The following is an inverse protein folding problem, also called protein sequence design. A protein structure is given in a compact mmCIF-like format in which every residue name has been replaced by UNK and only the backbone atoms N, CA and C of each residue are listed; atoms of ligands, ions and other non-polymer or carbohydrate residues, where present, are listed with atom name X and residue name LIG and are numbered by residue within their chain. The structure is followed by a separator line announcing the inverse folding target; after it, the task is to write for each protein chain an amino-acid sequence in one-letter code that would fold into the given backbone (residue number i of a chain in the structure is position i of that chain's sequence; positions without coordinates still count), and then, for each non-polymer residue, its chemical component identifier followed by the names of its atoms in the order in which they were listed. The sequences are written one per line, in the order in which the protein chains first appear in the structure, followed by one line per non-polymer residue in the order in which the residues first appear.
data_IF_556682642823
#
_entry.id   IF_556682642823
#
_cell.length_a   1.000
_cell.length_b   1.000
_cell.length_c   1.000
_cell.angle_alpha   90.00
_cell.angle_beta   90.00
_cell.angle_gamma   90.00
#
_symmetry.space_group_name_H-M   'P 1'
#
loop_
_entity.id
_entity.type
_entity.pdbx_description
1 polymer ?
#
# COMPACT_ATOMS: atom_id res chain seq x y z
N UNK A 1 16.93 -0.29 8.86
CA UNK A 1 17.46 0.50 7.72
C UNK A 1 16.14 0.54 7.34
N UNK A 2 15.49 2.08 7.84
CA UNK A 2 14.72 2.65 6.46
C UNK A 2 14.64 2.65 5.37
N UNK A 3 14.86 2.15 4.35
CA UNK A 3 15.24 1.89 2.86
C UNK A 3 13.50 3.02 2.29
N UNK A 4 14.03 3.88 1.96
CA UNK A 4 13.71 5.07 0.61
C UNK A 4 12.41 4.77 -0.07
N UNK A 5 11.25 4.30 0.96
CA UNK A 5 10.07 4.63 0.67
C UNK A 5 9.18 5.74 0.87
N UNK A 6 9.79 6.54 -0.42
CA UNK A 6 9.28 7.73 -0.69
C UNK A 6 8.19 8.20 -1.13
N UNK A 7 7.21 8.90 -0.78
CA UNK A 7 5.84 9.42 -0.62
C UNK A 7 5.68 11.20 -0.98
N UNK A 8 5.76 11.31 -1.74
CA UNK A 8 5.16 12.75 -2.49
C UNK A 8 4.47 12.98 -3.28
N UNK A 9 3.78 14.63 -3.28
CA UNK A 9 3.45 15.07 -4.07
C UNK A 9 4.39 15.50 -5.28
N UNK A 10 4.60 15.11 -6.66
CA UNK A 10 4.85 15.24 -7.70
C UNK A 10 4.25 16.42 -8.80
N UNK A 11 4.11 17.24 -9.02
CA UNK A 11 3.17 18.45 -9.88
C UNK A 11 1.39 17.73 -9.42
N UNK A 12 1.24 17.09 -9.77
CA UNK A 12 -0.70 17.36 -9.70
C UNK A 12 -0.69 15.43 -9.26
N UNK A 13 0.46 14.82 -8.70
CA UNK A 13 0.34 13.28 -8.65
C UNK A 13 1.17 13.39 -7.61
N UNK A 14 0.42 12.07 -6.69
CA UNK A 14 0.98 11.56 -5.33
C UNK A 14 1.63 10.52 -5.63
N UNK A 15 3.31 10.32 -5.51
CA UNK A 15 4.02 9.57 -5.92
C UNK A 15 4.77 8.41 -4.72
N UNK A 16 4.47 7.35 -4.91
CA UNK A 16 5.23 6.66 -4.13
C UNK A 16 6.37 5.59 -4.95
N UNK A 17 7.51 6.15 -4.51
CA UNK A 17 8.54 5.34 -5.04
C UNK A 17 9.15 4.23 -4.42
N UNK A 18 9.26 3.22 -4.08
CA UNK A 18 10.56 1.93 -3.82
C UNK A 18 11.21 1.65 -4.66
N UNK A 19 12.37 1.68 -4.42
CA UNK A 19 13.87 1.41 -5.44
C UNK A 19 13.18 -0.56 -5.51
N UNK A 20 13.50 -0.75 -6.50
CA UNK A 20 13.02 -2.37 -6.80
C UNK A 20 14.47 -3.05 -6.14
N UNK A 21 15.67 -3.02 -5.58
CA UNK A 21 16.41 -3.24 -4.69
C UNK A 21 16.50 -3.28 -3.36
N UNK A 22 15.30 -2.15 -2.75
CA UNK A 22 14.89 -2.43 -1.47
C UNK A 22 13.70 -3.51 -1.44
N UNK A 23 12.36 -3.28 -2.48
CA UNK A 23 11.99 -4.53 -2.60
C UNK A 23 12.20 -5.94 -2.36
N UNK A 24 12.91 -6.00 -3.61
CA UNK A 24 13.36 -7.24 -3.64
C UNK A 24 14.23 -7.28 -1.86
N UNK A 25 15.05 -6.77 -1.62
CA UNK A 25 15.48 -6.87 -0.37
C UNK A 25 14.96 -7.20 1.15
N UNK A 26 13.56 -6.42 1.14
CA UNK A 26 12.26 -6.40 2.17
C UNK A 26 12.05 -7.82 2.12
N UNK A 27 11.60 -8.19 0.87
CA UNK A 27 11.20 -9.91 0.36
C UNK A 27 11.77 -10.70 1.26
N UNK A 28 13.06 -10.80 0.54
CA UNK A 28 13.70 -11.50 1.34
C UNK A 28 14.09 -11.52 2.84
N UNK A 29 13.74 -10.85 3.67
CA UNK A 29 13.87 -10.52 4.69
C UNK A 29 12.15 -11.33 5.78
N UNK A 30 11.33 -10.93 5.09
CA UNK A 30 9.62 -11.11 5.61
C UNK A 30 9.16 -12.43 5.09
N UNK A 31 9.65 -12.71 3.90
CA UNK A 31 9.26 -13.94 3.17
C UNK A 31 9.10 -15.09 4.17
N UNK A 32 10.74 -15.72 4.41
CA UNK A 32 11.09 -16.94 5.51
C UNK A 32 10.18 -16.48 6.90
N UNK A 33 9.64 -15.56 7.19
CA UNK A 33 8.65 -15.06 8.68
C UNK A 33 7.35 -16.05 7.86
N UNK A 34 6.81 -15.31 6.92
CA UNK A 34 5.45 -15.54 6.42
C UNK A 34 5.73 -17.02 5.90
N UNK A 35 6.19 -17.51 5.35
CA UNK A 35 6.60 -19.33 5.09
C UNK A 35 6.62 -19.94 6.18
N UNK A 36 7.39 -19.31 7.28
CA UNK A 36 7.19 -20.60 8.54
C UNK A 36 8.71 -21.07 8.23
N UNK A 37 9.68 -20.31 7.69
CA UNK A 37 11.47 -20.68 7.43
C UNK A 37 12.22 -20.58 8.42
N UNK A 38 12.74 -21.81 9.36
CA UNK A 38 13.78 -21.11 10.36
C UNK A 38 15.22 -21.00 9.38
N UNK A 39 15.89 -19.85 9.65
CA UNK A 39 16.82 -19.37 9.14
C UNK A 39 18.14 -19.84 9.82
N UNK A 40 18.23 -20.30 10.56
CA UNK A 40 19.02 -20.79 11.01
C UNK A 40 19.47 -22.34 11.04
N UNK A 41 18.63 -23.19 9.74
CA UNK A 41 18.21 -24.39 9.44
C UNK A 41 18.26 -24.17 7.76
N UNK A 42 17.75 -23.52 7.13
CA UNK A 42 17.29 -23.46 5.87
C UNK A 42 18.03 -22.22 5.26
N UNK A 43 18.46 -21.90 4.16
CA UNK A 43 18.35 -21.42 3.33
C UNK A 43 17.44 -19.91 3.29
N UNK A 44 17.44 -18.76 3.78
CA UNK A 44 15.92 -17.66 3.55
C UNK A 44 15.74 -17.56 2.15
N UNK A 45 14.89 -17.45 2.16
CA UNK A 45 14.82 -16.70 0.54
C UNK A 45 15.22 -16.02 -0.24
N UNK A 46 15.74 -15.98 -1.49
CA UNK A 46 16.13 -15.45 -2.33
C UNK A 46 15.24 -14.87 -3.59
N UNK A 47 15.52 -13.64 -3.61
CA UNK A 47 14.70 -12.93 -4.95
C UNK A 47 16.01 -13.32 -6.03
N UNK A 48 15.88 -13.84 -7.39
CA UNK A 48 16.76 -14.25 -8.22
C UNK A 48 16.65 -12.91 -9.31
N UNK A 49 15.85 -12.56 -9.37
CA UNK A 49 15.42 -11.53 -10.65
C UNK A 49 14.19 -10.13 -10.00
N UNK A 50 15.39 -9.25 -9.36
CA UNK A 50 14.13 -8.27 -8.69
C UNK A 50 13.43 -7.64 -9.73
N UNK A 51 13.64 -7.09 -10.93
CA UNK A 51 12.54 -6.64 -11.42
C UNK A 51 11.07 -7.53 -12.14
N UNK A 52 11.44 -9.12 -11.97
CA UNK A 52 10.40 -10.07 -12.16
C UNK A 52 9.33 -9.98 -11.16
N UNK A 53 10.13 -10.26 -9.92
CA UNK A 53 9.58 -9.74 -8.78
C UNK A 53 8.64 -8.57 -8.01
N UNK A 54 9.32 -7.41 -8.11
CA UNK A 54 8.86 -6.10 -8.80
C UNK A 54 7.25 -6.10 -9.72
N UNK A 55 7.60 -6.39 -10.49
CA UNK A 55 6.21 -6.86 -11.31
C UNK A 55 5.43 -7.25 -10.50
N UNK A 56 5.44 -8.62 -10.33
CA UNK A 56 4.61 -9.46 -9.88
C UNK A 56 3.66 -8.39 -8.86
N UNK A 57 5.05 -8.06 -7.55
CA UNK A 57 3.92 -6.85 -6.46
C UNK A 57 3.49 -6.02 -7.04
N UNK A 58 3.40 -5.30 -8.21
CA UNK A 58 2.84 -4.30 -8.50
C UNK A 58 1.56 -4.76 -9.23
N UNK A 59 1.68 -5.85 -9.82
CA UNK A 59 0.06 -6.75 -10.83
C UNK A 59 -0.65 -6.93 -9.24
N UNK A 60 0.38 -7.43 -8.07
CA UNK A 60 -0.42 -7.79 -6.69
C UNK A 60 -1.31 -6.48 -6.39
N UNK A 61 -0.65 -5.20 -6.14
CA UNK A 61 -0.81 -4.25 -5.65
C UNK A 61 -2.73 -3.33 -6.38
N UNK A 62 -2.21 -4.09 -7.68
CA UNK A 62 -3.48 -3.34 -8.71
C UNK A 62 -4.32 -4.39 -8.75
N UNK A 63 -4.21 -5.52 -8.21
CA UNK A 63 -5.59 -6.40 -8.58
C UNK A 63 -6.82 -6.51 -7.57
N UNK A 64 -8.04 -6.04 -8.52
CA UNK A 64 -9.13 -5.49 -8.05
C UNK A 64 -9.73 -6.79 -7.15
N UNK A 65 -10.74 -7.12 -5.98
CA UNK A 65 -11.02 -7.71 -5.31
C UNK A 65 -12.73 -7.95 -6.02
N UNK A 66 -13.73 -8.82 -5.31
CA UNK A 66 -15.16 -8.58 -6.05
C UNK A 66 -15.92 -7.73 -5.54
N UNK A 67 -15.21 -6.78 -4.82
CA UNK A 67 -16.02 -5.50 -4.26
C UNK A 67 -15.37 -4.22 -5.22
N UNK A 68 -14.40 -4.30 -5.94
CA UNK A 68 -13.49 -3.33 -6.53
C UNK A 68 -12.72 -2.31 -6.33
N UNK A 69 -12.07 -3.10 -4.92
CA UNK A 69 -11.15 -2.50 -3.99
C UNK A 69 -10.08 -3.12 -4.43
N UNK A 70 -8.91 -2.77 -4.84
CA UNK A 70 -7.39 -2.90 -4.52
C UNK A 70 -6.54 -2.82 -3.39
N UNK A 71 -5.45 -3.65 -3.28
CA UNK A 71 -4.73 -2.89 -1.62
C UNK A 71 -4.24 -1.72 -1.97
N UNK A 72 -3.95 -1.17 -3.04
CA UNK A 72 -3.80 0.13 -3.15
C UNK A 72 -4.92 1.48 -2.51
N UNK A 73 -6.56 0.89 -3.08
CA UNK A 73 -7.22 1.89 -2.73
C UNK A 73 -7.38 1.49 -1.07
N UNK A 74 -7.30 0.23 -0.16
CA UNK A 74 -7.40 0.24 0.96
C UNK A 74 -6.38 0.63 1.89
N UNK A 75 -4.99 1.23 1.28
CA UNK A 75 -4.06 2.12 1.75
C UNK A 75 -4.20 3.33 1.95
N UNK A 76 -4.94 3.46 0.65
CA UNK A 76 -5.88 5.02 0.92
C UNK A 76 -7.00 5.02 1.80
N UNK A 77 -7.88 4.15 1.91
CA UNK A 77 -8.89 4.46 2.58
C UNK A 77 -8.41 4.38 4.26
N UNK A 78 -7.66 3.22 4.71
CA UNK A 78 -6.76 3.96 6.01
C UNK A 78 -6.29 5.07 6.33
N UNK A 79 -5.64 5.49 5.40
CA UNK A 79 -4.70 7.19 5.14
C UNK A 79 -5.73 8.07 5.52
N UNK A 80 -7.11 7.66 4.60
CA UNK A 80 -7.89 8.98 4.83
C UNK A 80 -8.69 8.88 6.21
N UNK A 81 -8.89 7.44 6.48
CA UNK A 81 -9.45 7.90 8.03
C UNK A 81 -8.37 8.30 8.81
N UNK A 82 -7.17 7.93 8.72
CA UNK A 82 -6.32 8.55 9.94
C UNK A 82 -6.01 10.20 9.24
N UNK A 83 -6.34 10.40 8.42
CA UNK A 83 -6.46 11.99 8.22
C UNK A 83 -7.18 12.72 8.88
N UNK A 84 -8.69 12.33 9.08
CA UNK A 84 -9.41 12.66 9.21
C UNK A 84 -9.74 12.89 10.56
N UNK A 85 -9.39 11.64 11.57
CA UNK A 85 -9.36 11.57 12.92
C UNK A 85 -8.41 12.72 13.44
N UNK A 86 -7.19 13.19 12.36
CA UNK A 86 -6.45 14.04 13.36
C UNK A 86 -6.56 15.25 12.52
N UNK A 87 -7.79 15.91 12.32
CA UNK A 87 -8.20 17.07 11.85
C UNK A 87 -7.57 17.64 10.95
N UNK A 88 -7.44 16.65 9.60
CA UNK A 88 -6.68 17.09 8.08
C UNK A 88 -7.02 17.87 7.74
N UNK A 89 -6.61 19.22 7.18
CA UNK A 89 -7.42 20.48 5.95
C UNK A 89 -7.45 20.07 4.68
N UNK A 90 -8.57 20.76 3.86
CA UNK A 90 -8.59 20.34 2.74
C UNK A 90 -9.81 19.53 1.68
N UNK A 91 -10.82 19.54 3.18
CA UNK A 91 -11.76 18.72 2.89
C UNK A 91 -12.89 19.30 3.16
N UNK A 92 -14.50 19.08 2.87
CA UNK A 92 -15.96 19.95 3.37
C UNK A 92 -17.04 18.82 2.69
N UNK A 93 -17.03 18.74 4.46
CA UNK A 93 -18.40 17.55 4.64
C UNK A 93 -19.91 18.46 3.84
N UNK A 94 -20.36 18.17 3.20
CA UNK A 94 -22.04 18.89 2.44
C UNK A 94 -22.67 17.74 3.46
N UNK A 95 -23.76 18.40 3.97
CA UNK A 95 -24.77 17.75 4.66
C UNK A 95 -25.73 17.56 3.93
N UNK A 96 -26.09 15.74 3.75
CA UNK A 96 -27.07 15.64 3.17
C UNK A 96 -28.23 16.68 3.02
N UNK A 97 -29.24 16.39 1.42
CA UNK A 97 -30.37 17.51 1.86
C UNK A 97 -31.39 16.83 2.54
N UNK A 98 -31.89 17.34 3.64
CA UNK A 98 -33.52 17.07 3.95
C UNK A 98 -33.83 16.65 2.91
N UNK A 99 -33.92 14.99 3.22
CA UNK A 99 -35.45 14.38 2.68
C UNK A 99 -36.71 15.30 3.08
N UNK A 100 -37.21 16.35 2.68
CA UNK A 100 -38.40 16.81 2.65
C UNK A 100 -39.57 15.20 3.03
N UNK A 101 -39.84 15.38 4.72
CA UNK A 101 -40.64 14.26 5.18
C UNK A 101 -42.11 15.06 4.89
N UNK A 102 -42.76 14.45 3.53
CA UNK A 102 -43.84 14.43 3.38
C UNK A 102 -45.17 14.52 4.44
N UNK A 103 -45.41 15.25 5.33
CA UNK A 103 -46.75 15.13 6.31
C UNK A 103 -48.11 14.94 6.01
#
# INVERSE_FOLDING_TARGET
MTGDTMCQIEGEELVIRVRIDALAAAAEIILPELLGIDPLRERPVKVTDPLVWANEVVNTLLEESEIGQTRITNMFDEAFEHALEYGAEGIEVEEAPEEDSDD
#
